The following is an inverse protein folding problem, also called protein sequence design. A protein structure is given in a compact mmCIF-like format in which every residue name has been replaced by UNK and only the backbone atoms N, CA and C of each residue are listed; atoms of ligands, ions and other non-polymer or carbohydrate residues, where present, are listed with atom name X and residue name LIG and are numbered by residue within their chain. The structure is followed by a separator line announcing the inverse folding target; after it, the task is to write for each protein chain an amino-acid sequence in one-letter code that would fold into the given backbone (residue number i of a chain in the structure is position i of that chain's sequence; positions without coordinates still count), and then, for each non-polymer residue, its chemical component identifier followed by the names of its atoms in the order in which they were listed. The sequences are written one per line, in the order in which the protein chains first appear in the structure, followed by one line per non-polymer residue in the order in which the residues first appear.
data_IF_748237748821
#
_entry.id   IF_748237748821
#
_cell.length_a   1.000
_cell.length_b   1.000
_cell.length_c   1.000
_cell.angle_alpha   90.00
_cell.angle_beta   90.00
_cell.angle_gamma   90.00
#
_symmetry.space_group_name_H-M   'P 1'
#
loop_
_entity.id
_entity.type
_entity.pdbx_description
1 polymer ?
#
# COMPACT_ATOMS: atom_id res chain seq x y z
N UNK A 1 16.32 14.04 -11.33
CA UNK A 1 14.99 13.94 -10.38
C UNK A 1 14.27 14.60 -9.39
N UNK A 2 13.20 15.26 -10.00
CA UNK A 2 12.75 16.35 -9.19
C UNK A 2 12.01 15.57 -7.66
N UNK A 3 12.47 16.39 -6.75
CA UNK A 3 11.70 16.33 -5.55
C UNK A 3 9.89 16.15 -5.45
N UNK A 4 9.64 15.23 -5.41
CA UNK A 4 7.90 14.85 -5.53
C UNK A 4 7.46 15.70 -4.26
N UNK A 5 6.86 16.84 -4.55
CA UNK A 5 6.18 17.25 -3.70
C UNK A 5 4.54 17.55 -3.34
N UNK A 6 4.26 16.72 -2.35
CA UNK A 6 2.64 16.47 -1.99
C UNK A 6 2.32 17.39 -1.21
N UNK A 7 0.64 18.12 -1.72
CA UNK A 7 0.24 18.60 -0.66
C UNK A 7 0.02 18.32 0.71
N UNK A 8 0.38 19.67 1.19
CA UNK A 8 0.47 19.61 3.17
C UNK A 8 -1.20 18.72 3.36
N UNK A 9 -2.09 18.78 2.47
CA UNK A 9 -3.01 18.11 2.85
C UNK A 9 -2.86 16.64 2.53
N UNK A 10 -1.85 15.96 2.38
CA UNK A 10 -1.85 14.23 2.13
C UNK A 10 -1.06 13.75 3.37
N UNK A 11 -1.52 12.41 3.59
CA UNK A 11 -1.01 11.86 5.37
C UNK A 11 -0.05 10.33 4.26
N UNK A 12 0.53 10.04 5.04
CA UNK A 12 1.77 9.06 4.48
C UNK A 12 1.27 7.72 5.83
N UNK A 13 0.88 6.49 5.01
CA UNK A 13 1.01 5.50 5.80
C UNK A 13 1.58 4.30 5.42
N UNK A 14 2.38 3.49 6.16
CA UNK A 14 2.88 1.95 5.48
C UNK A 14 2.69 0.81 6.37
N UNK A 15 2.76 -0.16 5.68
CA UNK A 15 2.26 -1.50 6.85
C UNK A 15 3.25 -2.27 5.84
N UNK A 16 3.47 -3.24 6.71
CA UNK A 16 4.55 -4.44 6.14
C UNK A 16 3.75 -5.82 6.41
N UNK A 17 4.43 -6.80 5.25
CA UNK A 17 3.80 -8.16 5.39
C UNK A 17 4.59 -8.96 5.10
N UNK A 18 4.54 -10.45 5.72
CA UNK A 18 5.64 -11.35 5.08
C UNK A 18 5.29 -11.75 3.93
N UNK A 19 6.07 -12.18 3.45
CA UNK A 19 6.04 -12.91 1.75
C UNK A 19 5.70 -14.12 2.32
N UNK A 20 4.74 -15.35 1.26
CA UNK A 20 4.45 -16.74 1.46
C UNK A 20 5.65 -17.59 1.42
N UNK A 21 6.20 -18.01 2.25
CA UNK A 21 7.09 -19.07 2.00
C UNK A 21 7.78 -19.95 3.36
N UNK A 22 7.54 -20.78 3.65
CA UNK A 22 8.02 -22.27 5.02
C UNK A 22 10.29 -22.11 4.15
N UNK A 23 10.77 -21.30 5.22
CA UNK A 23 11.95 -21.83 5.48
C UNK A 23 12.47 -22.58 7.17
N UNK A 24 12.24 -23.01 8.06
CA UNK A 24 12.73 -23.37 9.19
C UNK A 24 14.39 -23.51 9.27
N UNK A 25 15.13 -22.73 8.71
CA UNK A 25 16.42 -22.05 8.77
C UNK A 25 16.53 -20.69 8.88
N UNK A 26 17.06 -20.28 10.23
CA UNK A 26 17.71 -19.26 9.72
C UNK A 26 17.79 -17.71 9.66
N UNK A 27 16.78 -17.01 10.35
CA UNK A 27 16.41 -15.52 10.46
C UNK A 27 17.16 -14.80 9.10
N UNK A 28 15.75 -15.11 8.02
CA UNK A 28 15.50 -13.84 6.80
C UNK A 28 14.36 -13.48 6.79
N UNK A 29 13.89 -12.66 7.75
CA UNK A 29 12.78 -11.94 7.60
C UNK A 29 12.19 -11.59 6.39
N UNK A 30 12.05 -11.85 5.57
CA UNK A 30 11.52 -11.58 3.87
C UNK A 30 10.23 -10.85 3.89
N UNK A 31 9.68 -8.98 4.46
CA UNK A 31 8.79 -8.66 4.73
C UNK A 31 8.65 -7.72 3.40
N UNK A 32 7.37 -7.33 2.71
CA UNK A 32 7.16 -6.64 1.97
C UNK A 32 6.47 -5.15 3.16
N UNK A 33 7.13 -3.86 2.30
CA UNK A 33 6.14 -2.88 2.95
C UNK A 33 5.48 -2.15 1.39
N UNK A 34 4.28 -2.00 1.94
CA UNK A 34 3.26 -0.74 0.79
C UNK A 34 2.91 0.60 1.65
N UNK A 35 3.53 1.52 1.16
CA UNK A 35 3.09 2.83 1.99
C UNK A 35 2.31 3.62 1.06
N UNK A 36 1.06 4.12 1.04
CA UNK A 36 0.14 4.47 0.93
C UNK A 36 0.35 6.32 0.62
N UNK A 37 0.05 7.36 0.19
CA UNK A 37 0.09 8.90 0.36
C UNK A 37 -1.17 8.96 -0.17
N UNK A 38 -2.11 9.79 1.05
CA UNK A 38 -3.79 10.12 0.86
C UNK A 38 -4.03 11.36 0.61
N UNK A 39 -5.16 11.38 0.16
CA UNK A 39 -5.71 13.03 0.69
C UNK A 39 -6.08 13.09 1.88
N UNK A 40 -6.31 13.72 2.85
CA UNK A 40 -7.03 13.33 4.17
C UNK A 40 -8.26 13.82 3.98
N UNK A 41 -8.42 14.52 3.09
CA UNK A 41 -10.12 15.30 3.08
C UNK A 41 -11.00 14.22 2.61
N UNK A 42 -10.22 13.68 1.14
CA UNK A 42 -11.44 13.15 -0.03
C UNK A 42 -10.85 11.65 0.38
N UNK A 43 -9.89 11.04 0.87
CA UNK A 43 -9.29 9.65 0.96
C UNK A 43 -8.66 9.32 0.06
N UNK A 44 -8.59 9.92 -1.11
CA UNK A 44 -7.88 9.55 -1.88
C UNK A 44 -6.62 9.07 -2.10
N UNK A 45 -6.15 7.99 -2.77
CA UNK A 45 -4.85 7.49 -2.99
C UNK A 45 -4.05 8.23 -3.47
N UNK A 46 -3.21 9.46 -3.85
CA UNK A 46 -2.43 10.02 -4.65
C UNK A 46 -1.43 9.74 -4.96
N UNK A 47 -0.24 8.69 -3.90
CA UNK A 47 0.57 7.92 -4.95
C UNK A 47 1.09 6.73 -3.68
N UNK A 48 1.56 5.66 -4.18
CA UNK A 48 2.27 4.52 -3.50
C UNK A 48 3.91 4.26 -3.30
N UNK A 49 4.54 4.13 -2.37
CA UNK A 49 5.44 3.37 -2.17
C UNK A 49 5.60 1.93 -1.88
N UNK A 50 6.60 1.27 -2.27
CA UNK A 50 6.74 -0.26 -2.20
C UNK A 50 8.00 -0.83 -2.59
N UNK A 51 8.55 -1.72 -1.26
CA UNK A 51 9.47 -2.46 -1.11
C UNK A 51 10.05 -3.46 -2.31
N UNK A 52 8.90 -3.58 -3.39
CA UNK A 52 9.48 -4.42 -4.44
C UNK A 52 10.71 -4.41 -5.02
N UNK A 53 11.36 -5.06 -5.52
CA UNK A 53 12.60 -5.20 -6.13
C UNK A 53 12.92 -4.66 -7.27
N UNK A 54 11.95 -5.12 -8.74
CA UNK A 54 12.19 -4.07 -9.65
C UNK A 54 11.42 -2.75 -9.72
N UNK A 55 11.94 -1.51 -10.36
CA UNK A 55 11.10 -0.16 -11.12
C UNK A 55 9.77 -0.64 -11.48
N UNK A 56 9.61 -1.71 -12.73
CA UNK A 56 8.04 -1.56 -13.23
C UNK A 56 7.51 -2.50 -12.52
N UNK A 57 7.76 -3.37 -11.25
CA UNK A 57 6.48 -3.85 -10.00
C UNK A 57 6.25 -2.82 -8.93
N UNK A 58 7.14 -1.64 -8.67
CA UNK A 58 6.62 -0.85 -8.07
C UNK A 58 5.66 0.25 -8.96
N UNK A 59 6.17 0.91 -10.45
CA UNK A 59 5.57 1.33 -10.92
C UNK A 59 4.12 0.73 -11.61
N UNK A 60 3.87 -0.31 -11.73
CA UNK A 60 2.76 -1.16 -12.19
C UNK A 60 1.71 -0.94 -10.70
N UNK A 61 2.39 -1.58 -9.47
CA UNK A 61 1.97 -1.56 -8.69
C UNK A 61 0.65 0.29 -8.03
N UNK A 62 2.12 1.03 -7.96
CA UNK A 62 1.42 2.57 -8.31
C UNK A 62 0.10 2.65 -9.58
N UNK A 63 0.34 2.14 -10.44
CA UNK A 63 -0.78 2.23 -11.53
C UNK A 63 -2.34 1.36 -11.65
N UNK A 64 -1.91 0.68 -10.23
CA UNK A 64 -2.56 -0.28 -9.79
C UNK A 64 -3.87 0.65 -8.54
N UNK A 65 -2.98 1.39 -8.02
CA UNK A 65 -3.42 2.17 -6.74
C UNK A 65 -3.78 3.25 -5.97
N UNK A 66 -3.36 4.36 -7.34
CA UNK A 66 -3.00 5.59 -6.77
C UNK A 66 -4.67 5.16 -7.93
N UNK A 67 -5.64 6.98 -7.19
CA UNK A 67 -6.89 7.32 -7.83
C UNK A 67 -7.81 6.04 -7.00
N UNK A 68 -7.84 5.10 -6.53
CA UNK A 68 -9.14 4.31 -5.44
C UNK A 68 -9.25 5.73 -4.37
N UNK A 69 -10.23 5.73 -3.80
CA UNK A 69 -10.67 6.32 -2.63
C UNK A 69 -10.75 5.55 -1.55
N UNK A 70 -10.28 5.65 -0.81
CA UNK A 70 -10.31 4.54 0.69
C UNK A 70 -11.87 4.96 1.38
N UNK A 71 -12.52 5.90 1.54
CA UNK A 71 -13.85 6.38 1.98
C UNK A 71 -14.83 5.90 1.37
N UNK A 72 -14.74 5.61 -0.28
CA UNK A 72 -15.64 5.23 -0.81
C UNK A 72 -15.69 3.45 -1.15
N UNK A 73 -14.78 2.78 -1.03
CA UNK A 73 -14.41 2.12 -1.53
C UNK A 73 -13.52 0.52 -0.41
N UNK A 74 -12.99 1.37 0.45
CA UNK A 74 -12.69 0.56 1.46
C UNK A 74 -11.34 -0.21 1.14
N UNK A 75 -10.94 -1.04 2.09
CA UNK A 75 -9.04 -1.54 2.14
C UNK A 75 -9.74 -3.32 1.02
N UNK A 76 -10.60 -3.76 1.63
CA UNK A 76 -11.34 -5.11 0.62
C UNK A 76 -11.17 -4.69 -1.14
N UNK A 77 -12.03 -3.65 -1.43
CA UNK A 77 -12.61 -3.30 -2.96
C UNK A 77 -11.19 -2.91 -3.42
N UNK A 78 -10.01 -2.25 -2.89
CA UNK A 78 -8.64 -1.84 -3.21
C UNK A 78 -8.04 -3.02 -3.48
N UNK A 79 -8.09 -4.14 -2.84
CA UNK A 79 -7.55 -5.19 -2.70
C UNK A 79 -7.81 -5.66 -3.69
N UNK A 80 -8.97 -6.37 -4.15
CA UNK A 80 -9.42 -6.98 -5.70
C UNK A 80 -8.60 -6.23 -7.23
N UNK A 81 -8.41 -4.87 -6.98
CA UNK A 81 -7.45 -4.36 -8.09
C UNK A 81 -6.33 -5.26 -8.10
N UNK A 82 -5.75 -5.27 -7.02
CA UNK A 82 -4.20 -5.89 -6.76
C UNK A 82 -4.26 -7.27 -7.13
N UNK A 83 -5.32 -8.14 -6.45
CA UNK A 83 -5.47 -9.54 -6.75
C UNK A 83 -5.57 -9.92 -8.00
N UNK A 84 -6.43 -9.04 -9.08
CA UNK A 84 -6.76 -9.34 -9.96
C UNK A 84 -5.73 -8.67 -11.17
N UNK A 85 -4.86 -7.72 -11.19
CA UNK A 85 -3.89 -6.77 -11.80
C UNK A 85 -2.35 -7.76 -11.39
N UNK A 86 -2.44 -7.47 -10.30
CA UNK A 86 -0.67 -8.20 -9.91
C UNK A 86 -0.51 -9.73 -9.59
N UNK A 87 0.06 -10.53 -10.50
CA UNK A 87 0.40 -11.92 -10.14
C UNK A 87 1.54 -12.55 -10.02
N UNK A 88 2.51 -11.37 -9.14
CA UNK A 88 3.44 -11.60 -8.17
C UNK A 88 3.53 -12.33 -7.13
N UNK A 89 4.59 -13.12 -6.59
CA UNK A 89 4.90 -13.90 -5.41
C UNK A 89 4.27 -13.16 -4.35
N UNK A 90 4.34 -11.48 -4.37
CA UNK A 90 4.29 -10.79 -3.04
C UNK A 90 2.45 -10.59 -3.33
N UNK A 91 1.69 -11.21 -4.12
CA UNK A 91 0.06 -10.68 -4.19
C UNK A 91 -0.20 -10.82 -2.90
N UNK A 92 -0.06 -11.91 -2.25
CA UNK A 92 -1.01 -11.99 -0.68
C UNK A 92 -0.27 -11.22 0.09
N UNK A 93 0.93 -10.78 0.26
CA UNK A 93 1.74 -10.20 1.15
C UNK A 93 1.29 -8.60 0.94
N UNK A 94 1.05 -8.27 -0.46
CA UNK A 94 0.78 -6.96 -0.70
C UNK A 94 -0.87 -6.48 -0.41
N UNK A 95 -1.56 -7.70 -0.53
CA UNK A 95 -2.92 -7.37 0.00
C UNK A 95 -2.85 -7.29 1.55
N UNK A 96 -2.30 -8.12 2.47
CA UNK A 96 -2.35 -8.00 3.68
C UNK A 96 -2.12 -6.25 4.03
N UNK A 97 -0.60 -6.15 3.35
CA UNK A 97 -0.10 -4.51 3.31
C UNK A 97 -1.17 -3.24 3.61
N UNK A 98 -1.88 -3.52 2.43
CA UNK A 98 -2.68 -3.00 2.13
C UNK A 98 -3.58 -2.13 3.29
N UNK A 99 -4.42 -3.05 3.87
CA UNK A 99 -5.40 -3.60 5.14
C UNK A 99 -4.60 -2.69 5.94
N UNK A 100 -3.05 -3.16 6.09
CA UNK A 100 -2.66 -2.85 7.65
C UNK A 100 -1.96 -0.46 7.48
N UNK A 101 -1.96 -0.40 6.09
CA UNK A 101 -2.00 0.69 6.13
C UNK A 101 -3.34 1.11 5.57
N UNK A 102 -4.50 1.06 5.36
CA UNK A 102 -5.83 1.99 5.25
C UNK A 102 -6.15 1.68 7.04
N UNK A 103 -5.98 0.63 7.30
CA UNK A 103 -6.20 0.47 9.09
C UNK A 103 -5.89 1.53 9.64
N UNK A 104 -3.96 1.95 9.63
CA UNK A 104 -3.97 2.97 10.36
C UNK A 104 -4.57 4.49 9.81
N UNK A 105 -4.82 4.54 8.84
CA UNK A 105 -4.93 6.13 8.13
C UNK A 105 -6.10 5.99 8.51
N UNK A 106 -7.07 4.79 8.72
CA UNK A 106 -8.61 5.10 9.19
C UNK A 106 -8.37 5.32 10.86
N UNK A 107 -7.73 4.92 11.69
CA UNK A 107 -7.80 4.86 12.93
C UNK A 107 -7.14 6.82 12.83
N UNK A 108 -6.17 6.90 12.31
CA UNK A 108 -5.75 8.27 12.71
C UNK A 108 -6.53 9.37 12.36
N UNK A 109 -7.00 8.81 10.90
CA UNK A 109 -8.68 9.97 11.13
C UNK A 109 -9.62 9.89 12.07
N UNK A 110 -9.82 8.91 12.98
CA UNK A 110 -10.74 9.12 13.68
C UNK A 110 -10.24 9.96 15.05
N UNK A 111 -9.35 9.59 15.42
CA UNK A 111 -8.44 10.55 16.12
C UNK A 111 -8.50 11.81 15.85
N UNK A 112 -7.91 12.56 14.48
CA UNK A 112 -7.95 13.62 13.93
C UNK A 112 -8.93 14.32 13.40
N UNK A 113 -10.31 14.03 13.54
CA UNK A 113 -11.20 14.87 13.10
C UNK A 113 -11.61 16.18 13.59
#
# INVERSE_FOLDING_TARGET
MGMANYSNNTVYFIAYAKLPGEIPAANVHRVVGLGLIIDRNSGEIVDVSCTLLTEEAREFLKSVLVGHNIHEEGAEQIAVSIKDRYHGFAQKALCVALRGAVERYLQWKSENK
#
